data_IF_339750470899
#
_entry.id   IF_339750470899
#
_cell.length_a   1.000
_cell.length_b   1.000
_cell.length_c   1.000
_cell.angle_alpha   90.00
_cell.angle_beta   90.00
_cell.angle_gamma   90.00
#
_symmetry.space_group_name_H-M   'P 1'
#
loop_
_entity.id
_entity.type
_entity.pdbx_description
1 polymer ?
#
# COMPACT_ATOMS: atom_id res chain seq x y z
N UNK A 1 4.84 -18.78 31.92
CA UNK A 1 4.71 -17.79 31.46
C UNK A 1 6.17 -16.88 31.34
N UNK A 2 6.72 -17.80 30.06
CA UNK A 2 8.29 -18.26 30.18
C UNK A 2 9.10 -17.13 28.67
N UNK A 3 8.11 -16.40 28.75
CA UNK A 3 8.56 -15.12 27.05
C UNK A 3 9.45 -14.53 27.92
N UNK A 4 9.54 -13.71 28.86
CA UNK A 4 10.76 -13.38 28.99
C UNK A 4 12.28 -13.79 29.53
N UNK A 5 12.67 -15.30 29.70
CA UNK A 5 13.15 -15.76 29.92
C UNK A 5 13.69 -16.45 28.55
N UNK A 6 13.25 -16.83 27.91
CA UNK A 6 13.02 -17.25 26.44
C UNK A 6 13.74 -15.82 25.27
N UNK A 7 13.64 -14.43 25.76
CA UNK A 7 13.74 -13.08 25.35
C UNK A 7 15.36 -12.89 26.31
N UNK A 8 15.87 -13.37 27.22
CA UNK A 8 16.64 -12.68 27.59
C UNK A 8 17.97 -14.14 27.20
N UNK A 9 17.41 -15.16 26.44
CA UNK A 9 18.28 -16.32 26.48
C UNK A 9 18.60 -16.04 24.64
N UNK A 10 17.62 -15.07 24.10
CA UNK A 10 18.10 -14.47 22.52
C UNK A 10 18.59 -13.27 22.57
N UNK A 11 18.46 -12.82 23.56
CA UNK A 11 19.37 -11.27 23.45
C UNK A 11 21.06 -11.25 23.11
N UNK A 12 21.55 -12.09 23.45
CA UNK A 12 23.22 -12.13 22.52
C UNK A 12 23.28 -12.37 21.53
N UNK A 13 21.74 -13.07 20.83
CA UNK A 13 22.04 -13.81 19.46
C UNK A 13 22.15 -12.42 18.23
N UNK A 14 20.72 -12.27 19.11
CA UNK A 14 20.26 -10.48 17.93
C UNK A 14 20.87 -9.89 18.40
N UNK A 15 21.54 -8.95 17.62
CA UNK A 15 21.83 -7.57 17.79
C UNK A 15 21.56 -6.65 16.47
N UNK A 16 20.42 -6.23 16.97
CA UNK A 16 19.61 -5.17 16.06
C UNK A 16 20.23 -3.83 15.55
N UNK A 17 21.38 -3.73 16.58
CA UNK A 17 22.07 -2.04 16.36
C UNK A 17 22.12 -2.09 14.95
N UNK A 18 23.12 -2.54 14.03
CA UNK A 18 23.66 -2.92 13.27
C UNK A 18 22.32 -2.56 11.68
N UNK A 19 21.15 -3.10 12.19
CA UNK A 19 20.07 -3.04 11.49
C UNK A 19 19.69 -1.79 11.62
N UNK A 20 19.20 -1.17 12.96
CA UNK A 20 18.66 0.03 12.91
C UNK A 20 19.45 1.17 12.13
N UNK A 21 21.26 1.08 12.07
CA UNK A 21 21.43 2.09 11.64
C UNK A 21 21.42 1.86 10.36
N UNK A 22 20.94 1.09 9.45
CA UNK A 22 21.12 0.83 7.86
C UNK A 22 19.78 1.20 7.46
N UNK A 23 18.42 1.16 8.54
CA UNK A 23 17.17 1.55 8.24
C UNK A 23 17.19 2.91 8.18
N UNK A 24 18.27 3.80 9.27
CA UNK A 24 18.47 5.31 9.26
C UNK A 24 18.60 5.87 8.23
N UNK A 25 19.82 5.70 7.60
CA UNK A 25 21.02 5.91 6.86
C UNK A 25 20.18 5.61 5.28
N UNK A 26 19.24 4.51 5.06
CA UNK A 26 18.85 4.20 3.58
C UNK A 26 17.15 5.61 3.33
N UNK A 27 16.58 6.27 4.41
CA UNK A 27 15.75 7.05 4.31
C UNK A 27 15.78 8.61 3.90
N UNK A 28 17.92 8.69 3.48
CA UNK A 28 18.14 10.26 3.39
C UNK A 28 18.60 10.34 1.41
N UNK A 29 18.41 9.16 1.02
CA UNK A 29 19.62 9.28 -0.44
C UNK A 29 19.04 8.52 -1.63
N UNK A 30 17.62 7.48 -1.71
CA UNK A 30 17.30 7.61 -2.86
C UNK A 30 15.79 7.77 -2.94
N UNK A 31 15.49 8.78 -3.77
CA UNK A 31 13.92 9.33 -3.98
C UNK A 31 14.05 8.90 -5.61
N UNK A 32 13.87 7.43 -5.84
CA UNK A 32 13.47 7.14 -6.57
C UNK A 32 12.49 6.48 -6.85
N UNK A 33 11.76 6.83 -7.92
CA UNK A 33 10.60 6.55 -8.73
C UNK A 33 9.99 5.35 -8.77
N UNK A 34 9.57 4.16 -7.74
CA UNK A 34 9.05 2.65 -7.93
C UNK A 34 8.02 2.83 -7.97
N UNK A 35 6.88 2.69 -8.74
CA UNK A 35 5.65 2.74 -9.17
C UNK A 35 5.57 0.79 -8.42
N UNK A 36 5.03 1.19 -6.99
CA UNK A 36 5.23 -0.28 -6.26
C UNK A 36 3.82 -0.64 -6.26
N UNK A 37 2.76 -0.93 -6.52
CA UNK A 37 1.44 -1.69 -6.45
C UNK A 37 1.45 -2.87 -5.49
N UNK A 38 2.06 -3.12 -4.14
CA UNK A 38 2.27 -4.05 -3.44
C UNK A 38 1.72 -2.88 -1.92
N UNK A 39 0.48 -3.48 -1.90
CA UNK A 39 0.04 -3.78 -0.88
C UNK A 39 0.72 -4.03 0.69
N UNK A 40 2.20 -4.09 0.91
CA UNK A 40 3.02 -3.86 2.34
C UNK A 40 2.41 -2.89 3.06
N UNK A 41 1.51 -3.38 4.47
CA UNK A 41 1.72 -2.93 5.66
C UNK A 41 3.16 -2.46 6.45
N UNK A 42 3.64 -1.30 5.52
CA UNK A 42 4.34 -0.28 5.96
C UNK A 42 3.92 0.36 7.25
N UNK A 43 4.54 -0.75 8.43
CA UNK A 43 4.32 0.03 9.71
C UNK A 43 5.49 1.43 9.90
N UNK A 44 5.25 2.39 9.56
CA UNK A 44 6.43 3.14 9.98
C UNK A 44 6.50 3.33 11.44
N UNK A 45 7.91 3.05 11.61
CA UNK A 45 8.08 2.63 13.55
C UNK A 45 8.31 4.50 13.91
N UNK A 46 7.01 4.92 14.47
CA UNK A 46 7.14 5.97 15.03
C UNK A 46 8.14 5.89 16.17
N UNK A 47 8.99 6.95 15.98
CA UNK A 47 10.72 6.99 17.16
C UNK A 47 9.86 7.12 18.56
N UNK A 48 10.88 6.46 19.20
CA UNK A 48 10.07 6.68 20.62
C UNK A 48 11.33 8.08 20.98
N UNK A 49 10.08 9.20 21.22
CA UNK A 49 10.86 10.46 22.00
C UNK A 49 10.83 10.60 23.23
N UNK A 50 12.15 10.24 24.10
CA UNK A 50 12.40 10.22 25.36
C UNK A 50 12.73 12.22 25.44
N UNK A 51 11.43 12.33 25.68
CA UNK A 51 11.06 13.64 26.28
C UNK A 51 10.32 13.72 27.38
N UNK A 52 11.07 14.23 28.41
CA UNK A 52 10.62 14.92 29.56
C UNK A 52 8.70 15.46 29.37
N UNK A 53 7.36 14.72 30.52
CA UNK A 53 6.48 14.50 29.68
C UNK A 53 5.50 15.93 29.47
N UNK A 54 6.77 17.03 30.47
CA UNK A 54 6.06 18.29 30.03
C UNK A 54 6.22 18.92 28.74
N UNK A 55 7.20 18.76 27.87
CA UNK A 55 7.61 19.00 26.81
C UNK A 55 6.54 18.17 25.69
N UNK A 56 5.57 17.29 25.76
CA UNK A 56 5.11 16.70 24.97
C UNK A 56 3.63 17.45 25.24
N UNK A 57 3.42 18.07 25.90
CA UNK A 57 2.06 18.55 26.25
C UNK A 57 2.15 19.84 25.43
N UNK A 58 3.39 20.85 25.69
CA UNK A 58 4.00 21.65 24.94
C UNK A 58 3.42 21.74 23.07
N UNK A 59 4.63 20.83 23.06
CA UNK A 59 4.17 20.19 21.69
C UNK A 59 3.18 19.56 21.06
N UNK A 60 1.94 19.23 21.79
CA UNK A 60 0.45 18.35 21.62
C UNK A 60 -0.51 20.00 21.49
N UNK A 61 -0.10 20.78 21.87
CA UNK A 61 -1.06 22.22 21.83
C UNK A 61 0.06 22.97 20.67
N UNK A 62 1.32 23.08 20.10
CA UNK A 62 1.62 24.25 19.61
C UNK A 62 1.52 23.26 18.15
N UNK A 63 1.23 22.65 17.49
CA UNK A 63 0.89 21.19 16.35
C UNK A 63 -1.27 21.24 16.69
N UNK A 64 -1.36 21.66 17.59
CA UNK A 64 -2.86 21.43 17.27
C UNK A 64 -3.35 20.17 17.39
N UNK A 65 -3.30 19.38 17.79
CA UNK A 65 -3.28 17.95 18.06
C UNK A 65 -3.40 17.85 19.89
N UNK A 66 -4.84 17.10 19.64
CA UNK A 66 -5.47 16.74 21.03
C UNK A 66 -4.79 15.58 21.97
N UNK A 67 -4.81 15.15 23.18
CA UNK A 67 -4.79 13.90 23.82
C UNK A 67 -5.52 12.81 22.97
N UNK A 68 -5.25 11.50 23.17
CA UNK A 68 -6.17 10.81 22.72
C UNK A 68 -6.92 10.44 23.68
N UNK A 69 -8.17 10.63 24.06
CA UNK A 69 -9.11 10.81 24.97
C UNK A 69 -10.41 8.84 24.75
N UNK A 70 -10.67 8.58 25.66
CA UNK A 70 -11.67 7.16 25.95
C UNK A 70 -13.14 8.63 26.05
N UNK A 71 -13.98 8.53 25.49
CA UNK A 71 -15.56 9.50 25.43
C UNK A 71 -16.08 8.31 26.61
N UNK A 72 -17.58 8.82 26.95
CA UNK A 72 -18.22 8.32 28.09
C UNK A 72 -18.84 7.10 27.23
N UNK A 73 -19.30 6.91 26.27
CA UNK A 73 -19.97 6.20 24.93
C UNK A 73 -19.13 4.73 24.91
N UNK A 74 -17.73 4.72 25.44
CA UNK A 74 -16.41 3.93 25.41
C UNK A 74 -15.88 3.92 23.65
N UNK A 75 -15.83 5.10 23.03
CA UNK A 75 -15.23 5.53 21.68
C UNK A 75 -14.18 6.32 22.11
N UNK A 76 -13.22 6.03 21.02
CA UNK A 76 -11.95 6.50 21.08
C UNK A 76 -11.53 7.94 19.95
N UNK A 77 -11.64 9.05 21.10
CA UNK A 77 -11.14 10.49 20.54
C UNK A 77 -9.70 10.21 19.92
N UNK A 78 -9.28 10.49 18.81
CA UNK A 78 -7.72 10.49 18.05
C UNK A 78 -7.57 12.00 18.35
N UNK A 79 -6.05 11.81 18.20
CA UNK A 79 -5.48 13.43 18.10
C UNK A 79 -5.75 14.44 17.17
N UNK A 80 -6.62 13.45 16.03
CA UNK A 80 -6.83 14.54 14.67
C UNK A 80 -8.53 14.98 15.15
N UNK A 81 -9.33 14.55 16.33
CA UNK A 81 -10.29 15.28 16.09
C UNK A 81 -11.68 14.06 16.29
N UNK A 82 -10.77 13.06 15.16
CA UNK A 82 -12.20 12.27 14.65
C UNK A 82 -11.98 10.78 15.59
N UNK A 83 -13.46 10.48 15.64
CA UNK A 83 -13.88 9.66 16.57
C UNK A 83 -13.97 8.43 15.96
N UNK A 84 -13.17 7.10 16.44
CA UNK A 84 -12.73 5.71 16.48
C UNK A 84 -14.18 5.28 17.24
N UNK A 85 -14.69 4.20 16.97
CA UNK A 85 -15.78 3.06 17.39
C UNK A 85 -15.51 2.32 17.57
N UNK A 86 -16.13 1.49 18.92
CA UNK A 86 -15.83 0.00 19.19
C UNK A 86 -16.10 -0.89 17.97
N UNK A 87 -15.53 -1.63 18.17
CA UNK A 87 -15.57 -2.63 16.94
C UNK A 87 -16.71 -3.97 16.61
N UNK A 88 -17.46 -3.70 18.34
CA UNK A 88 -19.07 -4.30 18.45
C UNK A 88 -20.23 -4.01 17.28
N UNK A 89 -19.62 -2.14 17.35
CA UNK A 89 -20.77 -1.71 16.27
C UNK A 89 -20.23 -1.49 15.22
N UNK A 90 -19.64 -2.23 14.38
CA UNK A 90 -19.37 -2.20 13.08
C UNK A 90 -20.14 -2.73 12.33
N UNK A 91 -21.47 -3.92 13.12
CA UNK A 91 -21.77 -4.65 11.63
C UNK A 91 -22.89 -3.04 11.82
N UNK A 92 -23.74 -2.36 12.49
CA UNK A 92 -24.57 -0.99 12.27
C UNK A 92 -23.87 -0.47 11.15
N UNK A 93 -22.46 0.20 11.30
CA UNK A 93 -21.61 1.30 10.50
C UNK A 93 -21.68 0.74 9.03
N UNK A 94 -22.23 -0.82 8.76
CA UNK A 94 -21.81 -1.24 7.20
C UNK A 94 -23.77 -1.64 7.14
N UNK A 95 -24.70 -1.06 8.20
CA UNK A 95 -26.12 -0.75 7.46
C UNK A 95 -26.12 -0.16 6.50
N UNK A 96 -26.58 -0.03 4.61
CA UNK A 96 -26.85 0.93 3.98
C UNK A 96 -28.29 0.92 4.42
N UNK A 97 -28.90 1.88 5.65
CA UNK A 97 -29.98 2.58 5.95
C UNK A 97 -30.27 3.38 4.57
N UNK A 98 -31.56 2.33 4.11
CA UNK A 98 -31.79 2.99 2.72
C UNK A 98 -32.87 4.41 3.75
N UNK A 99 -32.31 5.23 2.93
CA UNK A 99 -32.69 6.76 3.59
C UNK A 99 -34.56 6.85 3.21
N UNK A 100 -35.06 6.42 4.25
CA UNK A 100 -36.36 6.31 4.19
C UNK A 100 -36.79 7.52 4.81
N UNK A 101 -35.69 8.57 4.16
CA UNK A 101 -36.74 10.13 4.36
C UNK A 101 -38.18 10.31 4.58
N UNK A 102 -38.60 11.03 5.85
CA UNK A 102 -40.07 10.96 5.81
C UNK A 102 -40.61 12.16 5.53
N UNK A 103 -40.77 11.80 3.59
CA UNK A 103 -41.41 11.74 2.25
C UNK A 103 -41.37 11.94 1.40
N UNK A 104 -39.68 10.48 1.49
CA UNK A 104 -39.67 9.70 0.13
C UNK A 104 -40.56 9.24 0.45
N UNK A 105 -41.73 8.79 -0.72
CA UNK A 105 -43.04 8.03 -0.87
C UNK A 105 -42.11 6.49 -1.04
N UNK A 106 -42.80 5.67 -0.47
CA UNK A 106 -42.66 4.07 -0.14
C UNK A 106 -41.97 3.82 -1.50
N UNK A 107 -40.94 3.17 -2.04
CA UNK A 107 -40.74 2.77 -3.08
C UNK A 107 -41.64 2.15 -3.38
N UNK A 108 -42.84 1.82 -4.32
CA UNK A 108 -43.37 0.57 -4.17
C UNK A 108 -42.45 -0.39 -4.83
N UNK A 109 -42.73 -1.25 -4.80
CA UNK A 109 -41.84 -2.45 -4.92
C UNK A 109 -41.93 -1.93 -6.18
N UNK A 110 -40.84 -2.20 -7.06
CA UNK A 110 -40.94 -2.15 -8.29
C UNK A 110 -41.88 -3.56 -8.69
N UNK A 111 -42.98 -3.32 -9.05
CA UNK A 111 -43.88 -4.41 -9.56
C UNK A 111 -43.16 -4.77 -10.65
N UNK A 112 -42.52 -6.16 -10.46
CA UNK A 112 -41.68 -6.61 -11.91
C UNK A 112 -42.32 -6.75 -13.06
N UNK A 113 -41.90 -5.61 -13.87
CA UNK A 113 -42.57 -4.96 -14.72
C UNK A 113 -42.23 -6.54 -16.00
N UNK A 114 -43.34 -7.04 -16.31
CA UNK A 114 -43.21 -8.12 -16.98
C UNK A 114 -41.89 -8.66 -18.09
N UNK A 115 -40.95 -9.45 -17.88
CA UNK A 115 -39.90 -9.36 -18.05
C UNK A 115 -39.86 -9.56 -19.74
N UNK A 116 -40.04 -8.17 -20.43
CA UNK A 116 -40.10 -8.26 -21.94
C UNK A 116 -39.01 -8.61 -22.34
N UNK A 117 -38.91 -10.01 -22.44
CA UNK A 117 -37.26 -10.64 -23.00
C UNK A 117 -37.88 -10.24 -24.56
N UNK A 118 -37.00 -9.59 -25.15
CA UNK A 118 -36.94 -8.91 -26.73
C UNK A 118 -37.22 -7.37 -26.40
N UNK A 119 -36.56 -6.65 -25.52
CA UNK A 119 -36.68 -5.53 -25.75
C UNK A 119 -35.49 -4.82 -27.02
N UNK A 120 -35.65 -4.82 -28.35
CA UNK A 120 -34.74 -5.25 -28.99
C UNK A 120 -34.34 -3.74 -29.16
N UNK A 121 -33.36 -2.86 -28.42
CA UNK A 121 -33.23 -1.51 -29.02
C UNK A 121 -32.57 -1.20 -30.35
N UNK A 122 -33.99 -0.41 -30.62
CA UNK A 122 -33.81 0.03 -31.80
C UNK A 122 -33.20 1.24 -32.24
N UNK A 123 -32.18 1.41 -32.43
CA UNK A 123 -31.50 2.81 -32.97
C UNK A 123 -32.17 3.19 -33.45
N UNK A 124 -33.05 4.13 -33.32
CA UNK A 124 -33.31 5.15 -34.41
C UNK A 124 -32.29 6.30 -34.73
N UNK A 125 -32.16 6.10 -36.32
CA UNK A 125 -31.00 6.24 -37.11
C UNK A 125 -31.76 8.21 -36.77
N UNK A 126 -31.13 9.02 -36.55
CA UNK A 126 -31.46 10.43 -36.41
C UNK A 126 -29.94 11.01 -37.07
N UNK A 127 -29.86 11.28 -38.19
CA UNK A 127 -28.75 11.95 -39.21
C UNK A 127 -29.02 13.31 -38.45
N UNK A 128 -27.93 13.99 -37.75
CA UNK A 128 -27.51 15.48 -38.11
C UNK A 128 -26.28 15.62 -37.39
N UNK A 129 -25.15 15.63 -38.08
CA UNK A 129 -24.11 16.81 -37.55
C UNK A 129 -23.90 17.40 -36.20
N UNK A 130 -22.57 16.74 -35.46
CA UNK A 130 -22.11 17.02 -34.47
C UNK A 130 -21.61 16.40 -33.57
N UNK A 131 -19.80 16.54 -33.77
CA UNK A 131 -19.43 15.81 -32.72
C UNK A 131 -19.90 15.35 -31.35
N UNK A 132 -20.73 14.76 -30.70
CA UNK A 132 -20.81 14.20 -30.13
C UNK A 132 -19.81 13.12 -29.33
N UNK A 133 -18.63 13.57 -28.90
CA UNK A 133 -17.61 13.26 -27.87
C UNK A 133 -17.92 12.38 -26.84
N UNK A 134 -18.25 11.02 -27.40
CA UNK A 134 -18.49 9.71 -26.30
C UNK A 134 -17.96 9.94 -25.30
N UNK A 135 -18.24 10.87 -24.32
CA UNK A 135 -17.85 10.87 -22.92
C UNK A 135 -18.13 9.35 -22.54
N UNK A 136 -17.06 8.55 -22.75
CA UNK A 136 -17.05 7.11 -22.29
C UNK A 136 -16.77 7.29 -20.76
N UNK A 137 -17.92 6.80 -19.96
CA UNK A 137 -17.25 6.80 -18.49
C UNK A 137 -15.62 6.69 -18.36
N UNK A 138 -15.00 7.21 -17.06
CA UNK A 138 -13.69 6.37 -16.80
C UNK A 138 -13.42 5.27 -16.66
N UNK A 139 -14.85 4.81 -16.33
CA UNK A 139 -14.63 3.30 -15.82
C UNK A 139 -15.06 2.34 -16.76
N UNK A 140 -15.49 3.20 -18.09
CA UNK A 140 -15.83 2.11 -19.24
C UNK A 140 -14.38 2.07 -20.05
N UNK A 141 -13.75 2.89 -19.98
CA UNK A 141 -11.89 3.38 -20.28
C UNK A 141 -11.49 2.32 -19.97
N UNK A 142 -10.90 2.16 -18.79
CA UNK A 142 -10.40 1.69 -17.63
C UNK A 142 -10.74 0.21 -17.91
N UNK A 143 -11.82 -0.37 -18.22
CA UNK A 143 -12.47 -1.22 -18.65
C UNK A 143 -12.13 -2.58 -19.69
N UNK A 144 -12.73 -1.58 -21.06
CA UNK A 144 -11.91 -1.50 -22.55
C UNK A 144 -9.78 -1.79 -22.59
N UNK A 145 -9.22 -0.81 -21.46
CA UNK A 145 -7.94 -0.93 -21.39
C UNK A 145 -7.59 -2.14 -21.06
N UNK A 146 -8.08 -2.72 -19.85
CA UNK A 146 -7.95 -3.68 -19.07
C UNK A 146 -8.30 -4.86 -20.40
N UNK A 147 -9.13 -4.94 -21.12
CA UNK A 147 -9.33 -5.93 -22.11
C UNK A 147 -8.49 -6.34 -23.03
N UNK A 148 -8.04 -5.24 -23.31
CA UNK A 148 -6.84 -4.84 -24.51
C UNK A 148 -5.53 -5.29 -24.15
N UNK A 149 -5.35 -4.84 -22.81
CA UNK A 149 -3.87 -5.63 -22.45
C UNK A 149 -3.79 -6.91 -22.34
N UNK A 150 -5.34 -7.75 -21.81
CA UNK A 150 -5.22 -8.54 -21.68
C UNK A 150 -4.94 -9.38 -22.80
N UNK A 151 -5.82 -9.01 -24.19
CA UNK A 151 -5.54 -9.81 -25.22
C UNK A 151 -3.96 -9.81 -26.00
N UNK A 152 -3.48 -8.40 -25.68
CA UNK A 152 -1.75 -8.03 -26.21
C UNK A 152 -0.99 -9.19 -25.29
N UNK A 153 -1.18 -9.21 -23.95
CA UNK A 153 -0.50 -10.84 -23.71
C UNK A 153 -0.52 -11.97 -24.14
N UNK A 154 -1.95 -11.93 -24.30
CA UNK A 154 -2.18 -13.24 -25.03
C UNK A 154 -1.34 -13.54 -26.47
N UNK A 155 -1.67 -12.81 -27.06
CA UNK A 155 -0.85 -12.73 -28.74
C UNK A 155 0.63 -12.75 -28.14
N UNK A 156 1.41 -11.97 -27.10
CA UNK A 156 2.68 -12.05 -26.97
C UNK A 156 3.16 -13.41 -26.89
N UNK A 157 2.43 -13.75 -25.64
CA UNK A 157 2.59 -15.26 -25.33
C UNK A 157 2.82 -16.38 -26.59
N UNK A 158 1.14 -16.36 -27.70
CA UNK A 158 1.18 -17.04 -28.79
C UNK A 158 2.63 -16.92 -29.58
N UNK A 159 2.84 -15.56 -29.96
CA UNK A 159 4.37 -15.40 -30.55
C UNK A 159 5.40 -16.15 -29.84
N UNK A 160 5.93 -16.16 -28.84
CA UNK A 160 6.74 -16.73 -28.53
C UNK A 160 7.11 -18.11 -28.59
N UNK A 161 5.68 -18.65 -28.04
CA UNK A 161 5.43 -20.09 -28.40
C UNK A 161 5.60 -21.24 -29.97
N UNK A 162 4.96 -20.06 -30.79
CA UNK A 162 5.69 -20.19 -31.99
C UNK A 162 6.94 -20.19 -32.49
N UNK A 163 7.61 -19.00 -31.97
CA UNK A 163 9.57 -18.89 -31.51
C UNK A 163 10.15 -20.12 -31.31
N UNK A 164 9.47 -20.57 -29.82
CA UNK A 164 9.72 -21.97 -29.53
C UNK A 164 9.91 -23.30 -30.46
N UNK A 165 8.19 -23.19 -31.00
CA UNK A 165 8.22 -23.95 -32.00
C UNK A 165 9.24 -24.10 -32.57
N UNK A 166 9.59 -23.05 -33.75
CA UNK A 166 10.74 -22.81 -34.61
C UNK A 166 11.70 -23.24 -34.62
N UNK A 167 12.58 -22.40 -33.22
CA UNK A 167 13.70 -23.22 -32.92
C UNK A 167 13.75 -24.42 -32.39
N UNK A 168 12.73 -25.12 -31.68
CA UNK A 168 13.03 -26.45 -31.66
C UNK A 168 12.84 -27.40 -33.53
N UNK A 169 12.26 -27.11 -34.07
CA UNK A 169 12.62 -27.56 -35.23
C UNK A 169 13.34 -27.26 -36.56
N UNK A 170 14.10 -25.86 -35.96
CA UNK A 170 15.77 -25.95 -36.58
C UNK A 170 17.10 -26.54 -36.03
N UNK A 171 16.69 -27.05 -35.03
CA UNK A 171 17.88 -28.07 -33.71
C UNK A 171 18.56 -26.64 -33.73
N UNK A 172 18.50 -25.67 -32.99
CA UNK A 172 19.38 -24.43 -32.43
C UNK A 172 18.76 -24.39 -30.88
N UNK A 173 18.03 -25.26 -30.42
CA UNK A 173 17.66 -25.23 -28.99
C UNK A 173 18.71 -25.62 -28.34
N UNK A 174 19.77 -24.84 -27.64
CA UNK A 174 20.97 -25.12 -26.82
C UNK A 174 20.43 -24.82 -25.51
N UNK A 175 19.64 -25.58 -24.79
CA UNK A 175 19.49 -25.67 -23.23
C UNK A 175 20.88 -24.91 -22.64
N UNK A 176 20.45 -23.39 -21.81
CA UNK A 176 21.79 -22.73 -21.01
C UNK A 176 21.69 -24.10 -20.19
N UNK A 177 23.04 -24.64 -20.38
CA UNK A 177 23.92 -25.31 -19.35
C UNK A 177 23.89 -24.66 -17.88
N UNK A 178 23.51 -24.07 -17.05
CA UNK A 178 24.13 -23.21 -15.83
C UNK A 178 24.13 -23.77 -14.58
N UNK A 179 25.11 -24.40 -14.72
CA UNK A 179 26.05 -25.02 -13.49
C UNK A 179 26.29 -23.72 -12.26
N UNK A 180 26.16 -23.11 -12.18
CA UNK A 180 26.70 -21.72 -11.26
C UNK A 180 27.69 -21.98 -10.46
N UNK A 181 28.76 -22.39 -10.84
CA UNK A 181 29.80 -21.85 -9.85
C UNK A 181 29.71 -20.28 -9.10
N UNK A 182 29.56 -20.50 -7.46
CA UNK A 182 29.44 -19.36 -6.74
C UNK A 182 31.14 -19.45 -6.02
N UNK A 183 32.13 -18.22 -7.51
CA UNK A 183 32.83 -17.89 -6.70
C UNK A 183 32.43 -16.84 -5.88
N UNK A 184 33.17 -17.36 -4.60
CA UNK A 184 33.64 -16.26 -3.35
C UNK A 184 34.40 -15.31 -3.59
N UNK A 185 33.60 -13.89 -3.75
CA UNK A 185 35.04 -12.75 -4.07
C UNK A 185 35.17 -12.65 -2.58
N UNK A 186 36.30 -12.80 -1.71
CA UNK A 186 36.96 -11.97 -0.48
C UNK A 186 37.04 -10.75 -0.28
N UNK A 187 36.36 -9.93 -0.11
CA UNK A 187 36.75 -8.35 0.08
C UNK A 187 37.48 -7.89 0.74
N UNK A 188 39.05 -7.36 1.00
CA UNK A 188 39.80 -7.32 1.88
C UNK A 188 39.50 -6.00 3.09
N UNK A 189 39.37 -6.19 3.76
CA UNK A 189 38.81 -5.09 5.21
C UNK A 189 40.26 -3.77 4.96
N UNK A 190 39.85 -2.86 4.26
CA UNK A 190 40.38 -1.43 3.93
C UNK A 190 40.03 -0.22 5.43
N UNK A 191 41.53 0.21 5.60
CA UNK A 191 41.40 1.28 6.40
C UNK A 191 41.15 1.34 7.86
N UNK A 192 41.76 1.88 9.01
CA UNK A 192 41.93 2.34 10.48
C UNK A 192 42.48 3.88 9.58
N UNK A 193 41.52 4.32 9.90
CA UNK A 193 41.74 5.70 9.98
C UNK A 193 41.43 6.92 11.49
N UNK A 194 42.08 6.93 12.23
CA UNK A 194 42.09 7.46 13.21
C UNK A 194 42.83 8.95 12.82
N UNK A 195 41.61 9.81 13.48
CA UNK A 195 42.03 11.17 13.57
C UNK A 195 40.86 11.84 14.25
N UNK A 196 40.94 12.08 15.58
CA UNK A 196 41.92 12.72 16.04
C UNK A 196 40.70 14.25 16.25
N UNK A 197 39.83 14.75 17.51
CA UNK A 197 39.75 15.61 17.80
C UNK A 197 38.80 15.76 18.97
N UNK A 198 38.78 16.24 20.42
CA UNK A 198 39.30 17.28 20.85
C UNK A 198 37.70 18.38 20.89
N UNK A 199 37.64 18.21 21.90
CA UNK A 199 36.85 19.40 22.37
C UNK A 199 36.27 19.27 23.68
N UNK A 200 36.96 19.64 24.62
CA UNK A 200 36.46 19.94 26.13
C UNK A 200 35.26 21.51 26.38
N UNK A 201 34.60 21.17 26.88
CA UNK A 201 33.72 22.26 27.24
C UNK A 201 33.67 22.10 28.93
N UNK A 202 33.94 22.58 29.51
CA UNK A 202 34.12 23.61 30.72
C UNK A 202 32.72 24.08 30.89
N UNK A 203 31.84 23.56 31.72
CA UNK A 203 31.12 24.66 32.63
C UNK A 203 31.06 24.47 33.89
N UNK A 204 31.51 24.97 34.92
CA UNK A 204 31.65 26.15 35.91
C UNK A 204 30.59 26.70 35.69
N UNK A 205 29.36 26.51 36.53
CA UNK A 205 29.17 27.47 38.09
C UNK A 205 27.69 26.63 38.67
#
# INVERSE_FOLDING_TARGET
TDTDELLADLDPFYDFSSSYLELQSGNQEEEEEYDSDDDSDDWTEIGSVSGDEEDLDEAVVQTGLHRAQILDDGSLRLPNGKVATHRMYAYIYKQRLTNNRVGDKPHEPRRALPQQKNAMLAIAGGDQTGAIMSIKTYREQKRQAKSLLKSMRFMDFEAQKARMISLSVRGELRLPSGAGQKQHVAEEPKGQNQSAERHAVDLRE
#
